data_IF_546748082619
#
_entry.id   IF_546748082619
#
_cell.length_a   1.000
_cell.length_b   1.000
_cell.length_c   1.000
_cell.angle_alpha   90.00
_cell.angle_beta   90.00
_cell.angle_gamma   90.00
#
_symmetry.space_group_name_H-M   'P 1'
#
loop_
_entity.id
_entity.type
_entity.pdbx_description
1 polymer ?
#
# COMPACT_ATOMS: atom_id res chain seq x y z
N UNK A 1 -3.97 51.31 -7.67
CA UNK A 1 -4.16 50.25 -7.08
C UNK A 1 -2.99 49.10 -7.29
N UNK A 2 -1.87 49.28 -6.70
CA UNK A 2 -0.91 48.38 -7.03
C UNK A 2 -1.17 46.78 -6.74
N UNK A 3 -0.92 45.98 -7.38
CA UNK A 3 -1.43 44.63 -6.88
C UNK A 3 -0.02 44.10 -6.15
N UNK A 4 -0.13 44.15 -5.01
CA UNK A 4 1.60 43.76 -4.32
C UNK A 4 0.69 42.01 -4.48
N UNK A 5 1.59 41.20 -5.74
CA UNK A 5 2.23 40.12 -6.03
C UNK A 5 2.91 40.00 -5.08
N UNK A 6 2.37 39.32 -3.59
CA UNK A 6 2.93 38.74 -2.76
C UNK A 6 4.21 37.17 -2.96
N UNK A 7 5.32 37.64 -3.33
CA UNK A 7 6.29 36.73 -3.86
C UNK A 7 6.40 35.44 -2.88
N UNK A 8 5.85 34.60 -2.81
CA UNK A 8 5.69 33.83 -1.84
C UNK A 8 7.07 32.83 -1.26
N UNK A 9 7.38 33.21 0.27
CA UNK A 9 9.02 33.19 1.00
C UNK A 9 9.34 31.61 0.28
N UNK A 10 10.71 31.65 -0.45
CA UNK A 10 11.36 30.26 -0.70
C UNK A 10 10.95 29.23 0.24
N UNK A 11 11.32 29.42 1.62
CA UNK A 11 10.85 28.62 2.46
C UNK A 11 9.17 28.03 2.83
N UNK A 12 8.30 29.23 2.54
CA UNK A 12 7.48 28.72 2.63
C UNK A 12 7.07 27.22 1.23
N UNK A 13 7.46 27.87 0.39
CA UNK A 13 7.70 26.77 -0.82
C UNK A 13 8.04 25.65 -0.59
N UNK A 14 9.14 25.39 -0.27
CA UNK A 14 10.12 23.89 0.42
C UNK A 14 9.41 23.25 1.43
N UNK A 15 8.34 24.18 2.75
CA UNK A 15 7.49 23.76 3.26
C UNK A 15 6.45 23.21 2.85
N UNK A 16 5.90 23.36 1.79
CA UNK A 16 4.95 22.79 1.36
C UNK A 16 5.29 21.72 0.21
N UNK A 17 6.40 21.89 -0.49
CA UNK A 17 7.20 20.28 -1.08
C UNK A 17 7.00 19.66 -0.39
N UNK A 18 7.76 19.45 0.97
CA UNK A 18 7.45 18.94 2.08
C UNK A 18 6.52 17.50 2.46
N UNK A 19 5.49 18.66 2.55
CA UNK A 19 4.06 18.13 3.29
C UNK A 19 3.41 17.65 1.87
N UNK A 20 3.41 18.13 0.49
CA UNK A 20 3.10 17.01 -0.25
C UNK A 20 3.94 15.87 -0.53
N UNK A 21 5.54 16.00 -0.41
CA UNK A 21 5.67 14.39 -0.42
C UNK A 21 5.63 13.82 0.63
N UNK A 22 5.07 14.02 1.69
CA UNK A 22 5.13 13.35 3.25
C UNK A 22 3.33 13.30 2.53
N UNK A 23 2.54 13.78 2.29
CA UNK A 23 1.40 13.16 2.07
C UNK A 23 1.46 11.91 1.12
N UNK A 24 2.12 12.30 -0.33
CA UNK A 24 2.14 10.99 -1.31
C UNK A 24 2.88 9.69 -0.28
N UNK A 25 3.98 10.12 0.34
CA UNK A 25 4.54 8.65 1.05
C UNK A 25 3.71 8.13 1.92
N UNK A 26 2.91 9.13 3.03
CA UNK A 26 1.92 8.36 3.79
C UNK A 26 0.23 7.91 3.04
N UNK A 27 0.01 8.23 1.69
CA UNK A 27 -1.10 7.23 0.67
C UNK A 27 -0.20 6.21 0.39
N UNK A 28 1.11 5.96 -0.66
CA UNK A 28 1.50 4.95 -0.42
C UNK A 28 2.36 4.26 0.16
N UNK A 29 2.56 4.24 1.52
CA UNK A 29 3.07 3.23 2.54
C UNK A 29 2.45 1.88 2.66
N UNK A 30 1.67 1.33 1.68
CA UNK A 30 1.81 -0.15 1.96
C UNK A 30 2.56 -0.35 0.89
N UNK A 31 3.07 0.23 -0.31
CA UNK A 31 3.87 -0.33 -1.23
C UNK A 31 5.38 0.02 -1.08
N UNK A 32 5.54 1.54 -0.64
CA UNK A 32 6.68 2.16 -0.58
C UNK A 32 7.61 1.63 0.83
N UNK A 33 6.89 1.45 1.58
CA UNK A 33 7.71 1.62 3.17
C UNK A 33 7.03 -0.16 3.50
N UNK A 34 5.78 -0.71 4.01
CA UNK A 34 5.72 -1.59 4.87
C UNK A 34 6.45 -3.05 3.87
N UNK A 35 5.82 -3.04 2.55
CA UNK A 35 6.10 -4.00 2.17
C UNK A 35 7.45 -4.45 1.74
N UNK A 36 8.79 -3.05 2.02
CA UNK A 36 9.90 -3.20 1.71
C UNK A 36 10.47 -3.65 3.10
N UNK A 37 10.15 -2.80 4.33
CA UNK A 37 10.86 -3.29 6.06
C UNK A 37 10.23 -4.73 6.02
N UNK A 38 9.45 -5.39 6.02
CA UNK A 38 8.82 -6.66 5.77
C UNK A 38 9.67 -7.74 6.71
N UNK A 39 10.63 -7.78 5.33
CA UNK A 39 11.58 -8.40 5.50
C UNK A 39 12.93 -8.20 6.82
N UNK A 40 12.77 -7.09 7.20
CA UNK A 40 13.61 -7.02 7.96
C UNK A 40 13.22 -6.78 9.52
N UNK A 41 11.84 -7.69 10.09
CA UNK A 41 11.50 -7.82 10.67
C UNK A 41 10.80 -9.22 11.30
N UNK A 42 9.97 -9.57 12.60
CA UNK A 42 10.06 -10.66 13.17
C UNK A 42 8.47 -10.72 12.38
N UNK A 43 8.45 -11.84 11.63
CA UNK A 43 7.14 -12.55 10.85
C UNK A 43 6.62 -13.83 10.76
N UNK A 44 5.46 -14.18 10.08
CA UNK A 44 5.16 -15.21 10.89
C UNK A 44 4.19 -15.30 9.41
N UNK A 45 4.16 -16.87 9.19
CA UNK A 45 2.91 -17.03 7.38
C UNK A 45 1.56 -17.20 8.33
N UNK A 46 0.86 -17.07 7.06
CA UNK A 46 -0.52 -17.22 7.45
C UNK A 46 -1.15 -17.89 6.07
N UNK A 47 -2.17 -18.81 5.62
CA UNK A 47 -2.72 -18.36 4.79
C UNK A 47 -4.22 -17.59 4.50
N UNK A 48 -4.20 -17.07 3.28
CA UNK A 48 -4.60 -15.88 3.10
C UNK A 48 -5.48 -15.90 2.13
N UNK A 49 -7.05 -15.47 2.11
CA UNK A 49 -7.93 -15.47 0.94
C UNK A 49 -8.15 -14.49 0.10
N UNK A 50 -7.38 -14.56 -1.44
CA UNK A 50 -8.12 -13.61 -2.21
C UNK A 50 -9.87 -13.30 -2.59
N UNK A 51 -9.87 -11.73 -2.42
CA UNK A 51 -11.37 -11.65 -2.66
C UNK A 51 -11.19 -10.74 -3.07
N UNK A 52 -12.84 -10.58 -4.13
CA UNK A 52 -13.41 -9.71 -5.45
C UNK A 52 -13.42 -8.27 -4.75
N UNK A 53 -12.04 -7.89 -4.31
CA UNK A 53 -11.79 -6.08 -4.21
C UNK A 53 -10.92 -6.11 -5.09
N UNK A 54 -10.90 -5.01 -6.16
CA UNK A 54 -9.67 -4.65 -6.75
C UNK A 54 -9.22 -3.33 -6.68
N UNK A 55 -7.76 -3.63 -6.52
CA UNK A 55 -6.48 -3.25 -6.91
C UNK A 55 -6.50 -2.47 -7.96
N UNK A 56 -6.58 -1.61 -8.79
CA UNK A 56 -6.20 -0.84 -9.64
C UNK A 56 -4.92 0.71 -9.73
N UNK A 57 -4.05 0.02 -10.22
CA UNK A 57 -2.89 0.78 -10.15
C UNK A 57 -2.92 2.04 -11.15
N UNK A 58 -2.33 3.14 -11.62
CA UNK A 58 -2.62 4.55 -11.82
C UNK A 58 -2.04 4.06 -13.09
N UNK A 59 -3.18 4.18 -14.28
CA UNK A 59 -2.90 4.07 -15.61
C UNK A 59 -4.08 2.57 -15.85
N UNK A 60 -4.61 2.04 -14.81
CA UNK A 60 -5.84 0.42 -15.31
C UNK A 60 -6.63 1.05 -16.05
N UNK A 61 -7.18 2.20 -16.00
CA UNK A 61 -8.34 3.03 -17.14
C UNK A 61 -7.89 2.76 -18.42
N UNK A 62 -6.35 2.62 -18.91
CA UNK A 62 -5.91 2.30 -20.93
C UNK A 62 -5.60 0.64 -20.42
N UNK A 63 -5.06 0.16 -19.33
CA UNK A 63 -4.49 -1.28 -19.77
C UNK A 63 -5.28 -2.16 -19.42
N UNK A 64 -6.15 -1.87 -18.55
CA UNK A 64 -6.60 -2.90 -17.69
C UNK A 64 -5.94 -3.70 -16.46
N UNK A 65 -5.19 -2.85 -16.15
CA UNK A 65 -3.93 -3.44 -15.00
C UNK A 65 -4.99 -3.28 -13.57
N UNK A 66 -5.26 -4.81 -13.18
CA UNK A 66 -5.78 -5.02 -11.90
C UNK A 66 -5.05 -6.22 -10.66
N UNK A 67 -5.26 -5.91 -9.84
CA UNK A 67 -4.42 -7.29 -9.02
C UNK A 67 -6.03 -7.04 -8.12
N UNK A 68 -6.07 -8.63 -7.54
CA UNK A 68 -7.27 -8.71 -6.38
C UNK A 68 -6.25 -8.58 -4.49
N UNK A 69 -7.09 -8.43 -3.99
CA UNK A 69 -6.85 -7.95 -2.27
C UNK A 69 -6.92 -9.41 -2.17
N UNK A 70 -6.01 -9.81 -0.54
CA UNK A 70 -6.14 -10.61 -0.08
C UNK A 70 -6.49 -10.29 1.52
N UNK A 71 -7.64 -11.48 2.12
CA UNK A 71 -7.60 -11.00 3.29
C UNK A 71 -7.27 -12.57 4.47
N UNK A 72 -6.89 -12.32 5.34
CA UNK A 72 -6.41 -12.95 6.47
C UNK A 72 -7.56 -12.80 8.07
N UNK A 73 -7.37 -13.18 8.89
CA UNK A 73 -7.74 -13.40 10.02
C UNK A 73 -7.15 -13.56 10.98
N UNK A 74 -7.01 -12.96 12.10
CA UNK A 74 -5.44 -12.38 13.05
C UNK A 74 -6.31 -12.49 14.20
N UNK A 75 -6.48 -12.89 15.78
CA UNK A 75 -7.03 -12.36 16.75
C UNK A 75 -8.43 -11.92 16.78
N UNK A 76 -9.42 -12.68 15.81
CA UNK A 76 -10.85 -11.75 15.71
C UNK A 76 -10.47 -10.40 14.79
N UNK A 77 -9.36 -10.26 14.08
CA UNK A 77 -9.06 -8.78 13.37
C UNK A 77 -8.97 -9.44 11.70
N UNK A 78 -9.62 -8.49 11.00
CA UNK A 78 -9.46 -9.10 9.40
C UNK A 78 -8.50 -8.09 9.06
N UNK A 79 -7.12 -8.62 8.32
CA UNK A 79 -6.47 -7.73 7.67
C UNK A 79 -6.35 -7.86 6.43
N UNK A 80 -6.15 -6.75 5.41
CA UNK A 80 -6.41 -7.06 4.02
C UNK A 80 -5.17 -6.41 2.99
N UNK A 81 -4.64 -6.41 1.97
CA UNK A 81 -3.92 -5.99 0.97
C UNK A 81 -3.93 -6.25 -0.21
N UNK A 82 -3.25 -5.38 -1.37
CA UNK A 82 -3.25 -6.00 -2.62
C UNK A 82 -2.52 -6.78 -2.82
N UNK A 83 -2.72 -8.25 -3.44
CA UNK A 83 -1.70 -8.86 -3.74
C UNK A 83 -0.85 -8.34 -5.15
N UNK A 84 -0.87 -7.80 -5.80
CA UNK A 84 0.13 -6.76 -6.91
C UNK A 84 0.39 -7.78 -7.64
N UNK A 85 -0.07 -9.55 -8.03
CA UNK A 85 0.19 -10.22 -8.85
C UNK A 85 -1.39 -10.54 -9.18
N UNK A 86 -1.29 -10.60 -11.08
CA UNK A 86 -2.39 -10.69 -11.49
C UNK A 86 -2.73 -12.21 -11.86
N UNK A 87 -2.07 -12.87 -11.66
CA UNK A 87 -2.03 -14.11 -11.50
C UNK A 87 -3.17 -15.09 -10.90
N UNK A 88 -3.49 -14.24 -9.76
CA UNK A 88 -4.11 -14.84 -8.69
C UNK A 88 -5.66 -14.33 -9.02
N UNK A 89 -6.69 -15.38 -8.88
CA UNK A 89 -8.10 -15.36 -9.05
C UNK A 89 -8.76 -15.50 -7.63
N UNK A 90 -10.12 -14.94 -7.74
CA UNK A 90 -11.13 -15.01 -6.55
C UNK A 90 -10.80 -16.42 -6.21
N UNK A 91 -11.46 -16.60 -4.75
CA UNK A 91 -11.21 -17.09 -3.64
C UNK A 91 -10.07 -18.46 -4.25
N UNK A 92 -8.82 -17.98 -4.36
CA UNK A 92 -7.38 -18.66 -4.30
C UNK A 92 -7.00 -18.25 -3.02
N UNK A 93 -6.39 -19.63 -2.56
CA UNK A 93 -5.91 -19.79 -0.79
C UNK A 93 -4.08 -18.86 -0.77
N UNK A 94 -3.58 -18.37 -1.01
CA UNK A 94 -2.02 -17.38 -0.81
C UNK A 94 -1.89 -17.91 0.38
N UNK A 95 -0.40 -18.20 0.12
CA UNK A 95 0.86 -17.72 1.31
C UNK A 95 1.17 -16.35 1.98
N UNK A 96 0.83 -16.00 2.85
CA UNK A 96 1.19 -14.55 3.23
C UNK A 96 2.30 -14.49 4.47
N UNK A 97 3.26 -13.25 4.31
CA UNK A 97 3.98 -13.05 5.44
C UNK A 97 3.20 -11.78 6.19
N UNK A 98 3.25 -11.74 7.24
CA UNK A 98 2.69 -10.84 8.15
C UNK A 98 3.61 -10.07 9.62
N UNK A 99 4.22 -9.33 10.02
CA UNK A 99 4.79 -8.93 10.91
C UNK A 99 3.98 -9.61 12.58
N UNK A 100 4.79 -10.36 13.36
CA UNK A 100 4.27 -10.63 14.53
C UNK A 100 3.60 -9.10 15.36
N UNK A 101 4.06 -8.15 15.41
CA UNK A 101 3.75 -6.87 15.93
C UNK A 101 3.03 -6.06 15.41
N UNK A 102 2.94 -6.27 13.85
CA UNK A 102 2.20 -5.45 13.08
C UNK A 102 1.66 -5.46 12.06
N UNK A 103 0.37 -6.70 12.02
CA UNK A 103 -0.06 -7.39 10.95
C UNK A 103 -0.40 -6.61 9.80
N UNK A 104 -0.84 -5.56 9.98
CA UNK A 104 -1.20 -4.60 8.85
C UNK A 104 0.13 -4.46 7.50
N UNK A 105 1.08 -4.70 8.27
CA UNK A 105 2.30 -4.92 7.38
C UNK A 105 2.92 -6.42 7.23
N UNK A 106 1.63 -6.47 6.09
CA UNK A 106 1.85 -7.85 5.50
C UNK A 106 2.17 -7.93 3.89
N UNK A 107 2.27 -9.47 3.15
CA UNK A 107 3.00 -9.24 1.81
C UNK A 107 2.62 -10.60 1.35
N UNK A 108 2.02 -10.52 0.18
CA UNK A 108 2.41 -12.52 -0.44
C UNK A 108 4.12 -12.76 -0.29
N UNK A 109 3.96 -13.96 0.01
CA UNK A 109 5.15 -15.35 -0.47
C UNK A 109 5.36 -14.83 -1.73
N UNK A 110 6.05 -14.55 -2.60
CA UNK A 110 5.99 -14.94 -4.24
C UNK A 110 6.61 -16.09 -4.19
N UNK A 111 5.79 -17.05 -4.74
CA UNK A 111 6.40 -18.33 -5.37
C UNK A 111 7.07 -18.48 -6.64
#
# INVERSE_FOLDING_TARGET
MLKNKQKTNKFQRIGFLLLIFGLILYLNRNTLIYRNIIDYVDTKHINAKIIDKKERGRGSHMFEFYSYYYEFNLNGKTYQNPSYNKKYKIGDSIKVIYSNQFPFMNKPVLE
#
